data_IF_201259554493
#
_entry.id   IF_201259554493
#
_cell.length_a   1.000
_cell.length_b   1.000
_cell.length_c   1.000
_cell.angle_alpha   90.00
_cell.angle_beta   90.00
_cell.angle_gamma   90.00
#
_symmetry.space_group_name_H-M   'P 1'
#
loop_
_entity.id
_entity.type
_entity.pdbx_description
1 polymer ?
#
# COMPACT_ATOMS: atom_id res chain seq x y z
N UNK A 1 -20.32 -1.09 5.62
CA UNK A 1 -19.31 -0.23 6.49
C UNK A 1 -20.02 1.18 6.98
N UNK A 2 -21.64 0.50 7.06
CA UNK A 2 -22.36 1.50 7.91
C UNK A 2 -22.56 1.70 9.41
N UNK A 3 -22.23 0.55 10.24
CA UNK A 3 -22.04 0.52 11.54
C UNK A 3 -21.10 1.05 12.30
N UNK A 4 -19.53 1.24 11.67
CA UNK A 4 -18.48 1.47 12.62
C UNK A 4 -17.93 3.22 12.00
N UNK A 5 -18.12 4.11 13.12
CA UNK A 5 -17.71 5.29 12.84
C UNK A 5 -16.31 5.58 13.02
N UNK A 6 -15.82 4.82 14.01
CA UNK A 6 -14.31 5.06 14.55
C UNK A 6 -13.41 4.11 13.54
N UNK A 7 -14.08 3.04 14.38
CA UNK A 7 -13.00 1.59 13.89
C UNK A 7 -12.90 1.65 12.35
N UNK A 8 -13.66 1.75 11.61
CA UNK A 8 -13.58 1.96 9.97
C UNK A 8 -11.94 2.51 9.47
N UNK A 9 -11.53 3.52 10.14
CA UNK A 9 -10.34 3.40 9.79
C UNK A 9 -8.99 2.89 10.52
N UNK A 10 -9.44 2.44 11.52
CA UNK A 10 -8.98 1.33 11.74
C UNK A 10 -8.57 -0.15 10.68
N UNK A 11 -9.60 -0.42 10.37
CA UNK A 11 -10.09 -1.53 9.73
C UNK A 11 -9.05 -0.98 8.20
N UNK A 12 -9.34 -0.07 8.02
CA UNK A 12 -8.93 0.60 6.50
C UNK A 12 -7.18 0.71 6.75
N UNK A 13 -6.84 0.84 7.85
CA UNK A 13 -5.39 0.83 7.68
C UNK A 13 -4.91 -0.73 7.74
N UNK A 14 -5.57 -1.55 8.75
CA UNK A 14 -5.17 -3.23 8.88
C UNK A 14 -5.19 -3.49 7.45
N UNK A 15 -6.03 -3.31 6.27
CA UNK A 15 -6.07 -3.71 5.20
C UNK A 15 -5.03 -3.36 4.37
N UNK A 16 -4.58 -2.14 4.24
CA UNK A 16 -3.50 -1.34 3.76
C UNK A 16 -2.27 -1.68 4.31
N UNK A 17 -2.20 -2.24 5.39
CA UNK A 17 -0.85 -3.06 6.25
C UNK A 17 -0.58 -4.10 5.18
N UNK A 18 -1.88 -5.25 5.51
CA UNK A 18 -1.76 -6.66 5.01
C UNK A 18 -1.41 -6.59 3.26
N UNK A 19 -2.04 -5.50 2.54
CA UNK A 19 -1.58 -5.41 1.16
C UNK A 19 -0.23 -5.06 0.80
N UNK A 20 0.21 -3.98 2.03
CA UNK A 20 1.54 -3.45 1.74
C UNK A 20 2.71 -4.73 1.94
N UNK A 21 2.22 -5.56 2.60
CA UNK A 21 3.44 -6.54 2.96
C UNK A 21 3.36 -7.60 1.49
N UNK A 22 2.55 -7.68 0.82
CA UNK A 22 2.80 -7.86 -0.42
C UNK A 22 3.87 -7.34 -1.47
N UNK A 23 4.62 -8.33 -1.86
CA UNK A 23 5.81 -7.74 -2.70
C UNK A 23 6.27 -8.45 -3.59
N UNK A 24 6.62 -8.21 -4.99
CA UNK A 24 6.74 -8.67 -6.19
C UNK A 24 8.32 -9.26 -5.89
N UNK A 25 8.60 -10.87 -6.15
CA UNK A 25 9.48 -11.42 -5.78
C UNK A 25 10.11 -11.77 -7.13
N UNK A 26 11.65 -11.80 -6.93
CA UNK A 26 12.55 -11.95 -8.69
C UNK A 26 12.08 -13.14 -8.77
N UNK A 27 12.07 -14.20 -7.86
CA UNK A 27 11.69 -15.60 -8.26
C UNK A 27 10.96 -15.92 -9.16
N UNK A 28 9.73 -14.91 -8.44
CA UNK A 28 8.20 -15.08 -9.29
C UNK A 28 8.33 -14.25 -10.67
N UNK A 29 8.78 -13.81 -11.20
CA UNK A 29 8.57 -12.94 -12.30
C UNK A 29 8.29 -13.32 -13.62
N UNK A 30 9.30 -14.49 -13.52
CA UNK A 30 8.84 -15.42 -14.73
C UNK A 30 7.42 -15.70 -15.39
N UNK A 31 6.72 -16.01 -13.67
CA UNK A 31 5.37 -16.53 -13.90
C UNK A 31 4.24 -15.37 -13.57
N UNK A 32 5.02 -14.58 -13.00
CA UNK A 32 3.50 -13.05 -12.48
C UNK A 32 4.04 -12.04 -13.82
N UNK A 33 4.91 -11.57 -14.71
CA UNK A 33 5.68 -10.83 -15.54
C UNK A 33 5.58 -9.43 -15.23
N UNK A 34 5.52 -9.22 -13.32
CA UNK A 34 5.98 -8.07 -12.86
C UNK A 34 7.51 -8.09 -12.22
N UNK A 35 8.58 -7.23 -12.22
CA UNK A 35 9.66 -7.31 -11.95
C UNK A 35 9.63 -7.17 -10.37
N UNK A 36 10.90 -8.28 -10.07
CA UNK A 36 10.70 -8.53 -8.37
C UNK A 36 11.55 -7.18 -7.90
N UNK A 37 11.22 -6.84 -6.56
CA UNK A 37 11.68 -5.47 -5.90
C UNK A 37 12.10 -6.18 -4.88
N UNK A 38 13.48 -5.46 -4.48
CA UNK A 38 13.99 -5.25 -3.02
C UNK A 38 13.98 -4.26 -1.95
N UNK A 39 13.35 -4.25 -0.83
CA UNK A 39 13.18 -3.26 -0.01
C UNK A 39 13.64 -3.71 1.13
N UNK A 40 14.13 -2.59 1.77
CA UNK A 40 15.22 -2.26 2.68
C UNK A 40 14.76 -2.61 3.70
N UNK A 41 15.39 -2.79 5.55
CA UNK A 41 14.35 -2.58 6.16
C UNK A 41 14.38 -1.68 6.97
N UNK A 42 14.95 -0.33 5.90
CA UNK A 42 15.02 1.11 6.76
C UNK A 42 13.47 1.44 6.04
N UNK A 43 13.51 0.92 4.74
CA UNK A 43 11.98 1.93 4.09
C UNK A 43 10.97 0.87 4.26
N UNK A 44 11.26 -0.79 4.96
CA UNK A 44 9.81 -1.02 5.26
C UNK A 44 9.17 -0.55 6.72
N UNK A 45 10.60 -0.14 7.52
CA UNK A 45 9.65 0.28 9.04
C UNK A 45 9.29 2.09 8.35
N UNK A 46 9.88 2.43 7.56
CA UNK A 46 8.93 4.02 6.88
C UNK A 46 8.16 3.77 6.54
N UNK A 47 7.70 3.06 5.63
CA UNK A 47 6.35 2.88 5.36
C UNK A 47 4.99 2.62 5.91
N UNK A 48 5.50 1.09 6.82
CA UNK A 48 4.70 1.00 7.76
C UNK A 48 4.56 1.61 8.51
N UNK A 49 5.26 2.54 9.64
CA UNK A 49 5.14 3.73 10.24
C UNK A 49 4.14 5.03 9.54
N UNK A 50 4.17 5.08 8.60
CA UNK A 50 3.41 6.13 7.77
C UNK A 50 1.69 5.79 7.97
N UNK A 51 1.66 4.21 7.32
CA UNK A 51 0.07 3.49 7.38
C UNK A 51 -0.16 3.64 8.56
N UNK A 52 -0.10 3.39 9.95
CA UNK A 52 0.16 3.27 10.98
C UNK A 52 -0.01 4.84 11.74
N UNK A 53 0.31 5.74 11.25
CA UNK A 53 0.42 6.97 11.82
C UNK A 53 -0.62 7.61 11.05
N UNK A 54 -1.57 7.20 9.87
CA UNK A 54 -2.47 7.78 9.08
C UNK A 54 -2.16 8.62 7.97
N UNK A 55 -0.88 8.88 7.86
CA UNK A 55 -0.61 9.47 6.57
C UNK A 55 -0.35 9.35 5.05
N UNK A 56 -1.44 7.87 5.17
CA UNK A 56 -2.02 7.52 4.11
C UNK A 56 -3.41 6.98 3.84
N UNK A 57 -3.98 7.81 4.52
CA UNK A 57 -5.60 7.22 4.92
C UNK A 57 -6.32 7.41 3.39
N UNK A 58 -6.00 8.45 2.45
CA UNK A 58 -6.72 8.57 1.32
C UNK A 58 -6.15 7.91 0.52
N UNK A 59 -5.38 7.46 0.15
CA UNK A 59 -4.47 6.27 -0.22
C UNK A 59 -5.76 4.87 -0.79
N UNK A 60 -6.13 4.49 -1.87
CA UNK A 60 -6.70 3.45 -1.99
C UNK A 60 -6.13 2.42 -1.23
N UNK A 61 -7.10 1.02 -1.24
CA UNK A 61 -6.31 0.35 -0.39
C UNK A 61 -5.07 -0.78 -1.46
N UNK A 62 -5.98 -0.84 -2.77
CA UNK A 62 -5.44 -1.11 -4.08
C UNK A 62 -4.03 -0.74 -4.73
N UNK A 63 -3.68 0.70 -3.88
CA UNK A 63 -2.28 1.48 -4.04
C UNK A 63 -1.52 0.60 -3.15
N UNK A 64 -1.57 -0.45 -2.19
CA UNK A 64 -0.63 -1.08 -1.04
C UNK A 64 -0.35 -2.84 -1.88
N UNK A 65 -0.69 -2.80 -3.21
CA UNK A 65 -0.89 -4.34 -3.47
C UNK A 65 0.28 -4.51 -4.18
N UNK A 66 1.33 -5.48 -3.87
CA UNK A 66 2.31 -5.80 -5.05
C UNK A 66 3.47 -4.59 -5.12
N UNK A 67 3.66 -3.65 -4.29
CA UNK A 67 4.28 -2.72 -4.36
C UNK A 67 6.21 -2.87 -3.89
N UNK A 68 7.14 -2.31 -4.35
CA UNK A 68 8.28 -2.03 -3.50
C UNK A 68 8.44 -1.30 -2.69
N UNK A 69 7.60 -0.68 -2.27
CA UNK A 69 7.83 0.07 -0.95
C UNK A 69 6.94 1.49 -1.02
N UNK A 70 6.91 2.28 0.26
CA UNK A 70 5.70 3.26 0.11
C UNK A 70 5.59 3.94 -1.04
N UNK A 71 6.43 4.66 -1.25
CA UNK A 71 6.71 5.61 -2.81
C UNK A 71 5.91 4.98 -4.06
N UNK A 72 6.38 3.83 -4.41
CA UNK A 72 5.18 3.10 -5.36
C UNK A 72 3.82 3.14 -4.85
N UNK A 73 3.52 2.69 -3.83
CA UNK A 73 1.76 2.88 -3.32
C UNK A 73 1.52 4.03 -4.06
N UNK A 74 1.88 5.10 -3.55
CA UNK A 74 1.71 6.90 -3.96
C UNK A 74 1.48 6.22 -5.18
N UNK A 75 2.78 6.36 -6.10
CA UNK A 75 2.79 6.30 -7.24
C UNK A 75 1.59 5.91 -7.96
N UNK A 76 1.39 4.31 -7.71
CA UNK A 76 0.16 3.47 -8.06
C UNK A 76 -0.92 3.91 -7.57
N UNK A 77 -1.23 4.52 -6.70
CA UNK A 77 -2.54 5.59 -5.87
C UNK A 77 -2.94 6.83 -7.57
N UNK A 78 -1.61 7.78 -7.67
CA UNK A 78 -2.01 8.40 -8.97
C UNK A 78 -2.26 8.07 -10.19
N UNK A 79 -1.43 6.98 -10.50
CA UNK A 79 -1.92 6.12 -11.55
C UNK A 79 -3.26 5.58 -11.79
N UNK A 80 -3.60 5.23 -10.11
CA UNK A 80 -5.16 4.52 -10.55
C UNK A 80 -6.79 5.53 -10.65
N UNK A 81 -5.98 6.97 -10.56
CA UNK A 81 -7.03 8.12 -10.34
C UNK A 81 -7.15 8.17 -9.04
N UNK A 82 -6.60 8.44 -8.22
CA UNK A 82 -6.83 9.76 -7.30
C UNK A 82 -7.28 10.90 -8.03
N UNK A 83 -8.47 11.04 -8.95
CA UNK A 83 -8.87 12.08 -9.55
C UNK A 83 -8.95 13.11 -8.27
N UNK A 84 -8.69 14.11 -8.52
CA UNK A 84 -9.04 14.77 -7.20
C UNK A 84 -10.28 15.16 -7.44
N UNK A 85 -10.59 14.63 -5.78
CA UNK A 85 -11.97 14.77 -5.37
C UNK A 85 -12.18 16.21 -5.32
N UNK A 86 -12.45 17.47 -6.40
CA UNK A 86 -13.04 18.81 -6.77
C UNK A 86 -14.20 18.52 -6.36
#
# INVERSE_FOLDING_TARGET
>A
MDELSDEDQSVSRARKIERFFSQPFHVAEVFTGSPGKYVTLKETIRGFKMICDGDCDQLPEQAFYMVGGIDEAFKKAEEMGAEKAA
#
